data_IF_281223677414
#
_entry.id   IF_281223677414
#
_cell.length_a   1.000
_cell.length_b   1.000
_cell.length_c   1.000
_cell.angle_alpha   90.00
_cell.angle_beta   90.00
_cell.angle_gamma   90.00
#
_symmetry.space_group_name_H-M   'P 1'
#
loop_
_entity.id
_entity.type
_entity.pdbx_description
1 polymer ?
#
# COMPACT_ATOMS: atom_id res chain seq x y z
N UNK A 1 -2.63 -3.77 16.04
CA UNK A 1 -3.84 -3.43 15.72
C UNK A 1 -3.55 -2.13 14.61
N UNK A 2 -2.72 -1.65 14.32
CA UNK A 2 -2.68 -0.13 13.61
C UNK A 2 -1.50 -0.76 12.01
N UNK A 3 -1.21 -1.89 11.97
CA UNK A 3 -0.91 -2.45 10.90
C UNK A 3 -1.65 -2.59 10.05
N UNK A 4 -2.86 -2.97 10.27
CA UNK A 4 -3.73 -2.83 8.99
C UNK A 4 -4.11 -1.86 8.69
N UNK A 5 -3.89 -0.52 9.25
CA UNK A 5 -4.24 0.97 8.24
C UNK A 5 -2.84 1.52 7.51
N UNK A 6 -1.30 0.90 8.72
CA UNK A 6 -0.62 0.95 7.45
C UNK A 6 -0.50 0.91 6.51
N UNK A 7 -0.65 -1.07 6.12
CA UNK A 7 -0.51 -1.86 4.08
C UNK A 7 -1.39 -1.05 3.45
N UNK A 8 -2.27 -0.46 3.71
CA UNK A 8 -3.77 0.16 3.35
C UNK A 8 -3.18 1.48 2.76
N UNK A 9 -2.48 2.25 3.77
CA UNK A 9 -1.91 3.56 3.34
C UNK A 9 -1.14 3.21 2.45
N UNK A 10 -0.07 2.63 2.89
CA UNK A 10 1.78 1.91 2.36
C UNK A 10 1.33 1.73 0.56
N UNK A 11 0.52 0.98 0.51
CA UNK A 11 0.26 0.43 -0.91
C UNK A 11 -0.29 1.48 -2.10
N UNK A 12 -0.20 2.87 -1.55
CA UNK A 12 -0.69 4.30 -2.12
C UNK A 12 0.06 4.87 -2.07
N UNK A 13 1.28 4.73 -1.77
CA UNK A 13 2.51 5.29 -1.08
C UNK A 13 3.69 5.85 -2.52
N UNK A 14 3.51 7.20 -3.25
CA UNK A 14 4.79 7.08 -4.49
C UNK A 14 6.21 7.69 -3.50
N UNK A 15 5.73 7.61 -2.28
CA UNK A 15 7.39 7.12 -1.06
C UNK A 15 6.96 7.18 0.22
N UNK A 16 7.80 7.51 1.12
CA UNK A 16 7.62 6.65 2.40
C UNK A 16 8.58 7.99 3.56
N UNK A 17 8.35 8.50 4.33
CA UNK A 17 9.36 8.85 5.68
C UNK A 17 9.56 8.15 6.71
N UNK A 18 10.50 7.36 7.46
CA UNK A 18 10.74 6.22 8.11
C UNK A 18 11.46 7.36 9.11
N UNK A 19 10.09 6.78 10.14
CA UNK A 19 10.62 8.09 11.44
C UNK A 19 11.30 7.46 12.15
N UNK A 20 12.45 7.30 12.79
CA UNK A 20 13.38 6.57 13.75
C UNK A 20 13.84 7.43 14.49
N UNK A 21 13.95 6.89 16.30
CA UNK A 21 14.74 7.50 17.44
C UNK A 21 15.86 7.36 17.33
N UNK A 22 16.53 8.51 17.35
CA UNK A 22 18.02 8.67 17.86
C UNK A 22 18.56 8.12 18.97
N UNK A 23 17.60 8.14 19.65
CA UNK A 23 17.98 7.32 21.37
C UNK A 23 18.13 5.85 21.28
N UNK A 24 16.47 5.29 20.84
CA UNK A 24 15.84 3.90 20.73
C UNK A 24 16.38 2.52 19.53
N UNK A 25 17.02 3.65 18.73
CA UNK A 25 17.52 2.90 17.16
C UNK A 25 16.58 2.32 16.76
N UNK A 26 16.73 1.60 15.58
CA UNK A 26 16.13 0.73 14.78
C UNK A 26 15.52 -0.43 15.70
N UNK A 27 13.71 -0.30 16.15
CA UNK A 27 13.31 -0.99 16.28
C UNK A 27 12.58 -2.35 15.67
N UNK A 28 11.81 -3.25 16.42
CA UNK A 28 11.20 -4.42 15.45
C UNK A 28 10.08 -3.47 14.68
N UNK A 29 9.46 -3.08 14.88
CA UNK A 29 8.87 -2.09 14.19
C UNK A 29 9.13 -1.52 13.25
N UNK A 30 10.23 -0.82 13.53
CA UNK A 30 10.83 -0.18 12.13
C UNK A 30 11.82 -1.11 10.57
N UNK A 31 11.63 -2.38 11.39
CA UNK A 31 11.94 -3.37 10.55
C UNK A 31 10.81 -4.25 9.81
N UNK A 32 10.02 -3.79 10.35
CA UNK A 32 8.52 -4.54 9.99
C UNK A 32 7.84 -3.69 8.96
N UNK A 33 8.03 -1.67 9.53
CA UNK A 33 7.54 -0.75 8.27
C UNK A 33 8.18 -1.60 6.98
N UNK A 34 9.80 -1.51 7.30
CA UNK A 34 10.71 -1.26 5.52
C UNK A 34 10.17 -2.81 4.69
N UNK A 35 10.23 -3.37 5.70
CA UNK A 35 9.86 -4.76 5.02
C UNK A 35 8.22 -4.86 4.39
N UNK A 36 7.15 -4.37 5.14
CA UNK A 36 6.01 -4.07 4.23
C UNK A 36 5.93 -2.89 3.73
N UNK A 37 6.45 -1.81 3.23
CA UNK A 37 6.96 -0.75 2.42
C UNK A 37 7.49 -1.42 1.51
N UNK A 38 8.36 -2.18 1.13
CA UNK A 38 9.07 -3.02 0.12
C UNK A 38 7.97 -3.91 -0.78
N UNK A 39 7.26 -4.80 0.17
CA UNK A 39 6.41 -5.41 -0.17
C UNK A 39 5.13 -4.79 -0.69
N UNK A 40 4.73 -3.77 -0.19
CA UNK A 40 3.33 -2.87 -1.04
C UNK A 40 3.93 -2.20 -2.38
N UNK A 41 5.29 -2.10 -2.30
CA UNK A 41 6.05 -1.36 -3.78
C UNK A 41 6.19 0.02 -3.38
N UNK A 42 6.34 0.26 -2.45
CA UNK A 42 6.61 1.54 -2.03
C UNK A 42 8.41 1.90 -2.96
N UNK A 43 8.61 2.81 -3.80
CA UNK A 43 10.03 2.76 -4.21
C UNK A 43 10.40 3.21 -3.62
N UNK A 44 10.48 4.53 -2.99
CA UNK A 44 11.48 5.07 -2.38
C UNK A 44 11.35 5.74 -0.87
N UNK A 45 12.28 5.27 0.19
CA UNK A 45 12.02 6.01 1.42
C UNK A 45 13.17 6.78 1.89
N UNK A 46 12.80 7.98 2.43
CA UNK A 46 13.43 9.37 2.94
C UNK A 46 13.29 9.29 4.47
N UNK A 47 14.36 8.61 5.63
CA UNK A 47 14.73 8.71 6.86
C UNK A 47 14.70 9.71 7.79
N UNK A 48 13.99 10.13 8.95
CA UNK A 48 13.99 11.33 9.41
C UNK A 48 14.45 10.58 11.02
N UNK A 49 15.42 10.53 11.21
CA UNK A 49 16.53 10.36 12.96
C UNK A 49 15.93 11.35 13.54
N UNK A 50 14.92 11.00 14.13
CA UNK A 50 13.95 12.01 15.39
C UNK A 50 14.77 11.85 16.30
N UNK A 51 14.47 13.11 17.68
CA UNK A 51 14.74 12.81 19.25
C UNK A 51 16.19 12.88 18.97
N UNK A 52 17.17 13.86 18.10
CA UNK A 52 18.68 14.08 18.17
C UNK A 52 18.96 15.04 18.92
N UNK A 53 17.82 16.14 19.63
CA UNK A 53 18.36 16.78 21.17
C UNK A 53 18.98 16.41 22.19
N UNK A 54 18.04 14.84 22.28
CA UNK A 54 18.28 14.35 23.18
C UNK A 54 19.55 13.68 23.56
N UNK A 55 20.15 13.46 22.35
CA UNK A 55 21.59 12.90 21.79
C UNK A 55 22.77 13.66 21.91
N UNK A 56 23.68 13.87 22.49
CA UNK A 56 24.93 14.74 22.77
C UNK A 56 26.17 13.75 22.12
N UNK A 57 25.84 12.40 21.67
CA UNK A 57 27.11 11.75 21.27
C UNK A 57 26.88 11.44 20.20
N UNK A 58 28.16 12.17 19.03
CA UNK A 58 27.75 12.22 17.20
C UNK A 58 28.09 10.83 17.44
N UNK A 59 29.40 9.59 17.82
CA UNK A 59 29.19 8.31 17.39
C UNK A 59 28.11 7.73 17.83
N UNK A 60 27.25 7.89 18.90
CA UNK A 60 26.16 6.99 18.69
C UNK A 60 25.31 7.51 17.57
N UNK A 61 25.08 8.85 16.88
CA UNK A 61 24.23 9.19 15.92
C UNK A 61 24.67 8.21 14.22
N UNK A 62 25.80 8.33 14.81
CA UNK A 62 26.98 8.18 13.28
C UNK A 62 26.37 6.01 13.06
N UNK A 63 26.24 5.67 14.69
CA UNK A 63 26.20 4.14 14.75
C UNK A 63 24.57 4.16 14.54
N UNK A 64 23.61 4.88 14.99
CA UNK A 64 22.38 4.34 14.59
C UNK A 64 22.07 4.85 13.04
N UNK A 65 22.92 6.03 12.80
CA UNK A 65 22.62 5.76 10.60
C UNK A 65 22.83 4.57 9.88
N UNK A 66 24.30 4.09 10.56
CA UNK A 66 24.62 3.09 9.93
C UNK A 66 23.98 1.50 10.25
N UNK A 67 23.35 1.40 11.11
CA UNK A 67 22.16 0.34 11.13
C UNK A 67 20.85 0.74 10.81
N UNK A 68 20.62 1.71 10.38
CA UNK A 68 19.61 2.09 9.39
C UNK A 68 19.47 1.99 8.05
N UNK A 69 20.65 2.06 7.46
CA UNK A 69 21.36 2.07 6.02
C UNK A 69 21.69 0.61 5.72
N UNK A 70 22.00 -0.43 6.76
CA UNK A 70 22.32 -1.99 6.86
C UNK A 70 20.49 -2.38 6.18
N UNK A 71 20.04 -1.87 7.52
CA UNK A 71 18.43 -2.47 7.50
C UNK A 71 17.61 -1.98 5.99
N UNK A 72 17.95 -0.77 5.99
CA UNK A 72 17.45 -0.10 4.46
C UNK A 72 18.11 -1.59 3.38
N UNK A 73 19.42 -2.11 3.34
CA UNK A 73 19.64 -2.76 2.52
C UNK A 73 19.51 -3.88 2.22
N UNK A 74 19.34 -4.63 3.88
CA UNK A 74 18.44 -5.56 4.04
C UNK A 74 17.11 -6.28 3.01
N UNK A 75 16.66 -5.17 3.26
CA UNK A 75 15.02 -5.40 2.28
C UNK A 75 15.16 -4.70 0.72
N UNK A 76 16.00 -4.42 0.21
CA UNK A 76 16.41 -3.88 -1.18
C UNK A 76 15.99 -2.51 -1.42
N UNK A 77 16.30 -1.94 -0.24
CA UNK A 77 16.06 -0.34 -0.49
C UNK A 77 18.01 -0.41 -1.21
N UNK A 78 17.41 1.14 -1.54
CA UNK A 78 19.25 1.93 -1.56
C UNK A 78 19.90 2.68 -0.06
N UNK A 79 19.51 1.69 0.96
CA UNK A 79 20.90 2.15 2.01
C UNK A 79 22.37 2.76 1.94
N UNK A 80 22.70 2.84 0.95
CA UNK A 80 24.33 3.67 0.69
C UNK A 80 23.42 5.51 0.25
N UNK A 81 22.71 5.49 -0.55
CA UNK A 81 22.23 6.90 -1.18
C UNK A 81 21.10 7.13 -0.43
N UNK A 82 20.52 6.56 0.43
CA UNK A 82 19.07 6.80 1.11
C UNK A 82 19.39 8.63 1.97
N UNK A 83 18.36 9.32 1.71
CA UNK A 83 18.95 10.64 2.76
C UNK A 83 18.73 10.53 3.85
N UNK A 84 18.73 10.26 4.86
CA UNK A 84 18.94 10.91 6.41
C UNK A 84 18.70 11.86 7.25
N UNK A 85 17.63 12.29 7.60
CA UNK A 85 17.72 13.68 7.71
C UNK A 85 17.50 13.68 9.41
N UNK A 86 19.01 13.85 10.33
CA UNK A 86 18.50 14.33 11.62
C UNK A 86 18.35 15.33 12.46
N UNK A 87 16.94 15.16 13.53
CA UNK A 87 16.30 16.33 13.89
C UNK A 87 15.39 16.52 15.03
N UNK A 88 14.65 16.58 15.87
CA UNK A 88 13.86 16.69 16.34
C UNK A 88 12.35 17.57 15.97
N UNK A 89 11.47 16.65 15.78
CA UNK A 89 10.28 16.98 15.72
C UNK A 89 10.04 17.99 16.90
N UNK A 90 9.89 17.88 18.08
CA UNK A 90 9.63 17.93 19.00
C UNK A 90 9.99 19.85 19.06
N UNK A 91 11.51 20.67 19.02
CA UNK A 91 11.85 21.33 19.45
C UNK A 91 11.03 22.21 17.86
N UNK A 92 10.73 21.61 16.42
CA UNK A 92 10.13 22.33 15.10
C UNK A 92 8.93 22.59 15.90
N UNK A 93 8.21 21.69 16.43
CA UNK A 93 6.60 22.12 16.88
C UNK A 93 6.33 23.23 17.69
N UNK A 94 7.31 23.24 18.53
CA UNK A 94 7.57 23.95 19.67
C UNK A 94 7.81 25.37 19.38
N UNK A 95 8.66 25.77 17.35
CA UNK A 95 8.86 26.52 17.00
C UNK A 95 10.47 26.96 17.59
N UNK A 96 11.02 26.24 18.20
CA UNK A 96 12.57 26.30 18.49
C UNK A 96 13.37 25.54 16.92
N UNK A 97 14.69 26.55 17.50
CA UNK A 97 15.61 25.82 15.83
C UNK A 97 17.02 25.54 16.64
N UNK A 98 17.19 25.17 18.02
CA UNK A 98 18.53 25.31 18.47
C UNK A 98 19.05 24.19 17.81
N UNK A 99 21.01 24.61 17.90
CA UNK A 99 21.83 23.81 16.65
C UNK A 99 20.73 23.40 15.11
N UNK A 100 20.26 23.83 14.61
CA UNK A 100 19.36 23.76 13.38
C UNK A 100 18.71 22.13 13.50
N UNK A 101 18.72 21.91 14.82
CA UNK A 101 17.68 20.50 14.87
C UNK A 101 16.43 20.99 14.71
N UNK A 102 15.84 21.68 15.13
CA UNK A 102 14.36 21.99 15.03
C UNK A 102 13.42 22.45 13.54
N UNK A 103 12.71 23.27 13.48
CA UNK A 103 12.49 23.79 11.96
C UNK A 103 13.45 23.72 10.94
N UNK A 104 15.02 24.10 11.40
CA UNK A 104 15.45 23.65 9.76
C UNK A 104 15.82 22.30 9.23
N UNK A 105 15.63 21.13 10.65
CA UNK A 105 15.87 20.08 10.03
C UNK A 105 14.16 19.87 9.53
N UNK A 106 13.20 20.37 9.60
CA UNK A 106 11.78 19.79 8.84
C UNK A 106 11.86 20.65 7.91
N UNK A 107 12.76 21.74 7.52
CA UNK A 107 12.52 22.37 6.09
C UNK A 107 13.63 21.63 5.29
N UNK A 108 14.89 20.75 5.91
CA UNK A 108 15.60 20.36 5.12
C UNK A 108 15.13 18.81 4.58
N UNK A 109 14.11 18.11 5.74
CA UNK A 109 13.45 17.23 5.23
C UNK A 109 12.28 17.44 3.99
N UNK A 110 11.51 18.36 4.02
CA UNK A 110 10.48 18.53 3.02
C UNK A 110 11.27 19.28 1.77
N UNK A 111 12.41 19.75 1.79
CA UNK A 111 13.77 20.02 0.90
C UNK A 111 14.17 18.72 -0.26
N UNK A 112 14.64 17.98 1.07
CA UNK A 112 14.80 16.61 0.35
C UNK A 112 14.05 15.26 -0.27
N UNK A 113 12.20 15.70 0.52
CA UNK A 113 11.21 15.22 -0.21
C UNK A 113 11.13 15.49 -2.34
N UNK A 114 11.15 16.66 -2.15
CA UNK A 114 11.39 17.58 -3.30
C UNK A 114 12.16 16.89 -4.22
N UNK A 115 13.31 16.51 -4.00
CA UNK A 115 14.13 16.55 -4.64
C UNK A 115 14.59 14.86 -5.00
N UNK A 116 14.34 13.91 -3.39
CA UNK A 116 14.65 12.18 -3.89
C UNK A 116 13.84 11.67 -3.85
N UNK A 117 11.88 12.14 -4.03
CA UNK A 117 11.09 11.19 -3.93
C UNK A 117 10.65 11.76 -5.51
N UNK A 118 11.00 11.43 -6.60
CA UNK A 118 10.94 11.71 -8.00
C UNK A 118 8.93 11.48 -8.44
N UNK A 119 8.78 12.77 -8.81
CA UNK A 119 7.11 12.65 -8.99
C UNK A 119 6.88 11.27 -9.64
N UNK A 120 6.28 10.95 -9.30
CA UNK A 120 5.75 9.66 -10.37
C UNK A 120 5.02 10.01 -11.72
N UNK A 121 5.74 9.24 -12.55
CA UNK A 121 4.82 9.05 -13.81
C UNK A 121 3.60 8.73 -13.75
N UNK A 122 2.37 9.63 -13.33
CA UNK A 122 1.02 9.11 -13.24
C UNK A 122 0.59 8.37 -14.67
N UNK A 123 0.32 6.99 -14.13
CA UNK A 123 -0.34 6.43 -15.32
C UNK A 123 -1.32 7.06 -15.90
N UNK A 124 -1.75 7.91 -16.33
CA UNK A 124 -2.55 8.65 -16.78
C UNK A 124 -3.20 8.11 -18.02
N UNK A 125 -1.90 7.55 -19.09
CA UNK A 125 -2.09 6.83 -20.58
C UNK A 125 -2.63 5.26 -20.83
N UNK A 126 -2.36 4.88 -19.00
CA UNK A 126 -3.47 3.49 -18.88
C UNK A 126 -4.94 3.40 -18.77
N UNK A 127 -5.62 2.54 -19.00
CA UNK A 127 -6.92 2.59 -19.12
C UNK A 127 -7.49 2.56 -17.48
N UNK A 128 -8.35 3.56 -17.23
CA UNK A 128 -9.00 4.28 -15.85
C UNK A 128 -9.57 3.01 -14.69
N UNK A 129 -8.78 2.86 -13.72
CA UNK A 129 -9.09 2.08 -12.73
C UNK A 129 -8.81 2.77 -11.39
N UNK A 130 -9.96 2.86 -10.90
CA UNK A 130 -10.29 3.22 -9.26
C UNK A 130 -10.38 2.42 -8.34
N UNK A 131 -9.93 1.60 -7.46
CA UNK A 131 -10.56 0.63 -6.08
C UNK A 131 -11.49 1.48 -5.28
N UNK A 132 -12.08 0.75 -5.30
CA UNK A 132 -13.26 1.46 -4.03
C UNK A 132 -12.97 1.28 -2.72
N UNK A 133 -12.85 2.39 -2.24
CA UNK A 133 -12.59 2.39 -0.51
C UNK A 133 -14.13 2.65 -0.01
N UNK A 134 -14.88 3.40 0.13
CA UNK A 134 -15.95 3.67 0.32
C UNK A 134 -16.68 3.75 -0.56
N UNK A 135 -18.40 3.69 0.18
CA UNK A 135 -19.78 3.69 -0.57
C UNK A 135 -20.48 4.41 -0.02
N UNK A 136 -21.07 5.80 -0.48
CA UNK A 136 -21.88 6.86 0.61
C UNK A 136 -23.30 6.43 -0.60
N UNK A 137 -24.63 7.00 -0.12
CA UNK A 137 -25.61 7.07 -0.51
C UNK A 137 -26.02 8.63 0.01
N UNK A 138 -25.82 9.64 -1.39
CA UNK A 138 -26.14 10.86 -1.01
C UNK A 138 -27.89 11.24 -1.46
N UNK A 139 -28.59 11.69 -0.76
CA UNK A 139 -30.22 11.64 -0.96
C UNK A 139 -30.47 12.85 -1.81
N UNK A 140 -31.20 12.22 -3.13
CA UNK A 140 -31.11 13.51 -4.45
C UNK A 140 -30.48 13.23 -4.88
N UNK A 141 -29.22 12.40 -5.04
CA UNK A 141 -27.81 12.79 -6.17
C UNK A 141 -27.53 11.11 -6.61
N UNK A 142 -27.92 10.02 -5.56
CA UNK A 142 -27.24 8.81 -6.18
C UNK A 142 -26.48 8.35 -5.33
N UNK A 143 -25.46 7.60 -5.52
CA UNK A 143 -24.44 6.36 -5.52
C UNK A 143 -23.13 7.52 -5.72
N UNK A 144 -22.58 7.45 -4.73
CA UNK A 144 -20.87 8.07 -4.43
C UNK A 144 -19.99 6.75 -3.99
N UNK A 145 -18.99 6.36 -4.92
CA UNK A 145 -18.44 5.87 -4.74
C UNK A 145 -16.85 6.39 -4.44
N UNK A 146 -15.88 6.01 -3.39
CA UNK A 146 -14.97 7.16 -3.05
C UNK A 146 -13.54 6.35 -3.25
N UNK A 147 -12.34 6.81 -3.76
CA UNK A 147 -10.85 6.07 -3.54
C UNK A 147 -10.12 7.11 -5.00
N UNK A 148 -8.62 6.42 -4.44
CA UNK A 148 -7.72 6.88 -5.02
C UNK A 148 -7.56 6.47 -6.45
N UNK A 149 -7.62 7.18 -7.60
CA UNK A 149 -7.26 6.67 -8.94
C UNK A 149 -6.00 6.19 -9.47
N UNK A 150 -5.96 4.94 -9.29
CA UNK A 150 -4.92 4.11 -9.27
C UNK A 150 -4.30 4.27 -10.68
N UNK A 151 -5.02 5.06 -12.01
CA UNK A 151 -4.52 4.56 -13.27
C UNK A 151 -5.70 5.28 -14.08
N UNK A 152 -5.25 6.04 -15.42
CA UNK A 152 -5.99 6.82 -16.13
C UNK A 152 -6.39 8.00 -15.93
N UNK A 153 -7.53 8.35 -16.69
CA UNK A 153 -8.15 9.41 -16.71
C UNK A 153 -9.53 8.82 -16.94
N UNK A 154 -10.45 10.11 -15.65
CA UNK A 154 -11.75 9.78 -16.30
C UNK A 154 -12.41 11.06 -16.19
N UNK A 155 -13.66 10.76 -17.11
CA UNK A 155 -14.32 12.06 -17.35
C UNK A 155 -16.13 12.20 -17.01
N UNK A 156 -16.57 13.16 -16.71
CA UNK A 156 -18.19 12.95 -15.98
C UNK A 156 -18.55 12.97 -17.77
N UNK A 157 -19.92 12.02 -17.34
CA UNK A 157 -20.89 10.80 -18.47
C UNK A 157 -19.82 10.07 -19.49
N UNK A 158 -18.66 9.63 -18.58
CA UNK A 158 -18.24 8.01 -19.31
C UNK A 158 -18.69 7.01 -18.89
N UNK A 159 -18.76 6.29 -19.94
CA UNK A 159 -19.20 4.96 -19.43
C UNK A 159 -17.78 3.88 -18.75
N UNK A 160 -18.63 3.10 -17.12
CA UNK A 160 -17.25 2.65 -16.87
C UNK A 160 -18.01 0.76 -16.34
N UNK A 161 -17.13 0.36 -15.93
CA UNK A 161 -17.37 -1.47 -15.60
C UNK A 161 -17.36 -1.28 -14.07
N UNK A 162 -17.55 -1.76 -13.13
CA UNK A 162 -17.84 -2.08 -11.57
C UNK A 162 -17.75 -3.50 -11.65
N UNK A 163 -16.62 -3.95 -11.18
CA UNK A 163 -16.11 -5.65 -11.39
C UNK A 163 -15.28 -5.79 -9.93
N UNK A 164 -15.41 -7.28 -9.78
CA UNK A 164 -14.89 -7.85 -8.07
C UNK A 164 -16.31 -7.88 -7.42
N UNK A 165 -16.08 -9.69 -6.94
CA UNK A 165 -17.09 -10.01 -5.79
C UNK A 165 -18.52 -10.14 -6.07
N UNK A 166 -19.07 -9.50 -7.29
CA UNK A 166 -20.61 -9.51 -7.84
C UNK A 166 -19.99 -9.34 -9.38
N UNK A 167 -21.58 -9.68 -9.73
CA UNK A 167 -21.11 -9.94 -11.84
C UNK A 167 -21.18 -8.40 -12.02
N UNK A 168 -20.03 -8.27 -12.69
CA UNK A 168 -19.84 -7.22 -13.36
C UNK A 168 -21.01 -5.95 -13.87
N UNK A 169 -21.13 -4.69 -13.41
CA UNK A 169 -22.34 -3.97 -13.81
C UNK A 169 -21.87 -2.80 -14.44
N UNK A 170 -22.39 -2.26 -15.96
CA UNK A 170 -22.24 -0.93 -16.32
C UNK A 170 -22.73 -0.01 -16.01
N UNK A 171 -22.36 1.36 -15.93
CA UNK A 171 -22.74 2.69 -15.44
C UNK A 171 -22.45 3.81 -15.95
N UNK A 172 -22.56 4.81 -16.10
CA UNK A 172 -22.25 5.94 -16.42
C UNK A 172 -21.77 6.76 -15.13
N UNK A 173 -20.67 7.76 -15.37
CA UNK A 173 -20.25 8.89 -14.28
C UNK A 173 -21.11 10.01 -14.87
N UNK A 174 -21.45 10.40 -13.32
CA UNK A 174 -22.94 11.75 -13.52
C UNK A 174 -21.94 12.82 -12.76
N UNK A 175 -20.90 12.61 -12.11
CA UNK A 175 -19.89 13.94 -11.46
C UNK A 175 -18.62 13.14 -10.84
N UNK A 176 -17.79 14.23 -10.61
CA UNK A 176 -16.73 13.60 -9.99
C UNK A 176 -15.99 14.64 -9.02
N UNK A 177 -15.89 14.21 -7.78
CA UNK A 177 -15.92 15.28 -6.74
C UNK A 177 -14.47 15.37 -5.94
N UNK A 178 -13.41 16.50 -5.35
CA UNK A 178 -12.13 15.91 -4.33
C UNK A 178 -12.99 17.24 -3.54
N UNK A 179 -12.40 16.71 -2.33
CA UNK A 179 -12.98 17.45 -1.17
C UNK A 179 -14.37 19.17 -1.44
N UNK A 180 -15.67 18.83 -1.53
CA UNK A 180 -16.05 19.70 -1.97
C UNK A 180 -16.00 20.54 -3.16
N UNK A 181 -14.86 20.60 -4.17
CA UNK A 181 -15.01 20.83 -5.61
C UNK A 181 -14.95 19.63 -6.26
N UNK A 182 -16.11 20.37 -7.25
CA UNK A 182 -16.72 19.69 -8.83
C UNK A 182 -15.48 19.87 -9.52
N UNK A 183 -15.44 18.57 -10.37
CA UNK A 183 -13.85 18.16 -11.18
C UNK A 183 -14.31 17.90 -12.99
N UNK A 184 -14.03 18.64 -13.65
CA UNK A 184 -14.29 18.05 -15.04
C UNK A 184 -13.80 16.67 -15.32
N UNK A 185 -12.28 16.13 -14.75
CA UNK A 185 -11.90 15.53 -14.78
C UNK A 185 -11.26 14.76 -13.70
N UNK A 186 -11.65 13.30 -13.63
CA UNK A 186 -10.09 12.96 -12.58
C UNK A 186 -9.17 12.11 -12.92
N UNK A 187 -7.99 12.29 -12.54
CA UNK A 187 -6.92 12.10 -12.77
C UNK A 187 -6.15 10.84 -11.94
N UNK A 188 -5.19 9.84 -11.92
CA UNK A 188 -4.66 8.76 -11.47
C UNK A 188 -3.79 9.83 -10.84
N UNK A 189 -3.64 9.16 -9.18
CA UNK A 189 -3.02 9.70 -8.33
C UNK A 189 -4.28 10.53 -7.67
N UNK A 190 -5.33 11.03 -7.80
CA UNK A 190 -5.98 11.54 -7.10
C UNK A 190 -7.36 11.02 -6.40
N UNK A 191 -7.70 11.32 -4.89
CA UNK A 191 -8.57 11.05 -4.08
C UNK A 191 -10.44 11.72 -4.91
N UNK A 192 -11.16 10.71 -4.97
CA UNK A 192 -12.41 11.43 -5.66
C UNK A 192 -13.38 10.64 -4.99
N UNK A 193 -14.34 11.41 -5.18
CA UNK A 193 -15.81 10.60 -4.96
C UNK A 193 -16.21 10.54 -6.46
N UNK A 194 -16.85 9.81 -6.67
CA UNK A 194 -17.85 9.46 -8.11
C UNK A 194 -19.02 9.06 -8.14
N UNK A 195 -19.52 9.77 -8.63
CA UNK A 195 -21.15 9.39 -8.66
C UNK A 195 -21.54 8.93 -10.11
N UNK A 196 -22.48 7.74 -9.21
CA UNK A 196 -22.58 6.36 -10.47
C UNK A 196 -24.14 6.61 -10.87
N UNK A 197 -24.26 6.71 -11.65
CA UNK A 197 -25.97 6.66 -12.70
C UNK A 197 -26.42 5.28 -12.28
N UNK A 198 -27.62 5.60 -11.76
CA UNK A 198 -28.89 4.17 -11.41
C UNK A 198 -28.19 3.24 -10.99
N UNK A 199 -26.58 3.53 -9.90
CA UNK A 199 -26.96 2.10 -8.89
C UNK A 199 -27.05 2.39 -7.35
N UNK A 200 -27.43 1.37 -6.72
CA UNK A 200 -28.22 1.21 -5.61
C UNK A 200 -26.98 1.12 -4.72
N UNK A 201 -26.87 1.78 -3.43
CA UNK A 201 -25.94 1.49 -2.66
C UNK A 201 -25.03 -0.14 -2.43
N UNK A 202 -26.68 -0.92 -2.52
CA UNK A 202 -26.01 -2.84 -2.08
C UNK A 202 -25.61 -3.27 -3.49
N UNK A 203 -25.93 -2.40 -4.77
CA UNK A 203 -25.01 -2.74 -5.79
C UNK A 203 -23.91 -3.18 -6.12
N UNK A 204 -23.11 -1.81 -5.07
CA UNK A 204 -21.60 -1.41 -5.06
C UNK A 204 -21.11 -1.42 -3.38
N UNK A 205 -19.41 -2.27 -3.28
CA UNK A 205 -19.10 -2.02 -2.56
C UNK A 205 -17.41 -1.80 -2.01
N UNK A 206 -17.04 -1.98 -1.01
CA UNK A 206 -15.50 -1.80 -1.08
C UNK A 206 -15.15 -3.05 -1.50
N UNK A 207 -13.58 -3.49 -2.19
CA UNK A 207 -12.91 -4.15 -2.67
C UNK A 207 -13.22 -4.27 -4.08
N UNK A 208 -14.53 -3.64 -4.61
CA UNK A 208 -14.45 -3.51 -6.29
C UNK A 208 -13.76 -2.62 -6.89
N UNK A 209 -13.25 -2.69 -7.72
CA UNK A 209 -12.79 -1.20 -8.70
C UNK A 209 -13.90 -0.77 -9.80
N UNK A 210 -13.99 0.29 -10.28
CA UNK A 210 -14.22 0.71 -11.26
C UNK A 210 -12.96 1.26 -12.16
N UNK A 211 -13.42 0.67 -13.60
CA UNK A 211 -12.40 0.46 -14.30
C UNK A 211 -13.01 0.90 -15.73
N UNK A 212 -12.38 0.98 -16.97
CA UNK A 212 -12.71 1.72 -18.21
C UNK A 212 -13.11 0.00 -18.63
N UNK A 213 -14.19 0.36 -19.57
CA UNK A 213 -14.91 -1.08 -19.97
C UNK A 213 -14.28 -2.39 -20.10
N UNK A 214 -14.77 -2.99 -20.09
CA UNK A 214 -13.17 -4.57 -20.52
C UNK A 214 -12.10 -4.37 -20.21
N UNK A 215 -11.10 -3.23 -19.70
CA UNK A 215 -9.70 -3.30 -19.18
C UNK A 215 -9.11 -4.25 -18.04
N UNK A 216 -10.42 -4.67 -16.94
CA UNK A 216 -9.85 -5.68 -16.31
C UNK A 216 -10.92 -6.89 -16.48
N UNK A 217 -10.71 -7.98 -15.86
CA UNK A 217 -11.70 -8.95 -15.49
C UNK A 217 -11.76 -9.38 -14.00
N UNK A 218 -12.35 -10.24 -13.74
CA UNK A 218 -12.50 -10.84 -12.30
C UNK A 218 -12.22 -11.97 -12.27
N UNK A 219 -11.14 -12.40 -11.26
CA UNK A 219 -10.84 -13.84 -11.28
C UNK A 219 -10.94 -14.52 -9.65
N UNK A 220 -10.78 -15.68 -9.55
CA UNK A 220 -11.03 -16.32 -8.44
C UNK A 220 -9.69 -17.18 -8.39
N UNK A 221 -9.02 -18.14 -9.18
CA UNK A 221 -8.06 -18.77 -9.58
C UNK A 221 -6.84 -17.97 -10.17
N UNK A 222 -5.47 -18.43 -9.29
CA UNK A 222 -4.46 -17.49 -10.32
C UNK A 222 -3.03 -18.24 -9.33
N UNK A 223 -1.93 -18.10 -10.20
CA UNK A 223 -0.78 -18.52 -9.68
C UNK A 223 0.21 -17.37 -8.77
N UNK A 224 0.65 -17.65 -7.93
CA UNK A 224 1.58 -16.68 -7.54
C UNK A 224 2.95 -16.70 -6.65
N UNK A 225 3.87 -15.95 -6.84
CA UNK A 225 5.17 -16.07 -5.82
C UNK A 225 5.17 -15.43 -4.60
N UNK A 226 5.12 -16.04 -3.64
CA UNK A 226 4.78 -15.32 -2.06
C UNK A 226 6.40 -15.70 -1.31
N UNK A 227 6.71 -14.47 -0.75
CA UNK A 227 7.46 -14.53 0.95
C UNK A 227 6.37 -15.08 2.04
N UNK A 228 6.78 -15.35 2.81
CA UNK A 228 6.05 -16.09 3.81
C UNK A 228 6.82 -15.46 5.03
N UNK A 229 6.40 -14.49 6.01
CA UNK A 229 7.47 -13.90 6.61
C UNK A 229 7.83 -14.83 7.99
N UNK A 230 8.59 -14.28 8.17
CA UNK A 230 9.13 -15.12 9.32
C UNK A 230 8.88 -14.59 10.99
N UNK A 231 9.15 -15.63 12.01
CA UNK A 231 9.13 -15.15 13.54
C UNK A 231 9.12 -13.78 13.67
N UNK A 232 10.52 -13.29 13.29
CA UNK A 232 11.50 -12.38 13.89
C UNK A 232 10.08 -11.11 12.66
N UNK A 233 10.12 -10.95 11.99
CA UNK A 233 9.47 -10.31 10.98
C UNK A 233 7.96 -10.00 11.40
N UNK A 234 7.70 -10.94 12.36
CA UNK A 234 6.49 -10.39 12.87
C UNK A 234 4.85 -11.25 12.49
N UNK A 235 5.69 -12.56 11.46
CA UNK A 235 4.58 -13.56 11.09
C UNK A 235 4.71 -14.67 11.65
N UNK A 236 4.55 -15.87 10.49
CA UNK A 236 4.31 -16.66 11.74
C UNK A 236 5.03 -17.57 12.36
N UNK A 237 5.52 -19.00 13.16
CA UNK A 237 5.56 -18.96 14.42
C UNK A 237 5.92 -20.85 13.63
N UNK A 238 5.11 -21.17 13.02
CA UNK A 238 4.94 -22.66 12.26
C UNK A 238 4.43 -22.12 10.95
N UNK A 239 5.08 -23.70 10.08
CA UNK A 239 4.63 -24.41 9.31
C UNK A 239 3.17 -23.89 8.41
N UNK A 240 2.89 -23.98 7.34
CA UNK A 240 1.67 -24.07 6.92
C UNK A 240 2.32 -25.26 5.96
N UNK A 241 0.71 -26.20 5.74
CA UNK A 241 0.36 -26.96 4.36
C UNK A 241 -0.51 -27.08 3.63
N UNK A 242 -0.74 -27.47 2.52
CA UNK A 242 -1.75 -27.68 1.62
C UNK A 242 -3.39 -27.62 2.49
N UNK A 243 -4.29 -26.75 1.39
CA UNK A 243 -5.52 -26.37 1.94
C UNK A 243 -5.43 -25.23 2.70
N UNK A 244 -4.16 -24.53 3.25
CA UNK A 244 -4.13 -23.42 3.98
C UNK A 244 -5.57 -22.33 3.77
N UNK A 245 -5.61 -21.29 4.03
CA UNK A 245 -7.14 -20.74 4.07
C UNK A 245 -7.06 -19.12 4.78
N UNK A 246 -5.81 -18.67 4.28
CA UNK A 246 -5.72 -17.19 5.51
C UNK A 246 -6.70 -16.25 4.17
N UNK A 247 -6.50 -15.31 4.79
CA UNK A 247 -7.06 -13.85 3.79
C UNK A 247 -6.41 -12.99 3.06
N UNK A 248 -6.40 -12.99 1.85
CA UNK A 248 -5.90 -11.88 1.14
C UNK A 248 -6.23 -10.85 0.66
N UNK A 249 -5.16 -9.67 0.92
CA UNK A 249 -5.27 -8.27 0.36
C UNK A 249 -5.07 -8.27 -0.81
N UNK A 250 -5.82 -7.48 -1.57
CA UNK A 250 -5.46 -7.03 -2.67
C UNK A 250 -6.43 -5.45 -2.88
N UNK A 251 -5.74 -4.39 -2.94
CA UNK A 251 -5.58 -3.00 -3.24
C UNK A 251 -6.77 -2.83 -1.83
N UNK A 252 -8.26 -2.23 -1.94
CA UNK A 252 -8.97 -2.32 -1.08
C UNK A 252 -9.94 -3.91 -0.55
N UNK A 253 -9.64 -4.65 -1.66
CA UNK A 253 -10.40 -6.15 -0.94
C UNK A 253 -9.61 -6.48 -0.37
N UNK A 254 -10.42 -7.72 0.87
CA UNK A 254 -9.90 -8.46 1.25
C UNK A 254 -10.80 -9.95 1.07
N UNK A 255 -10.13 -11.36 0.94
CA UNK A 255 -11.00 -11.77 0.44
C UNK A 255 -9.83 -13.60 0.76
N UNK A 256 -10.94 -14.75 1.50
CA UNK A 256 -10.57 -15.77 1.84
C UNK A 256 -9.55 -16.65 0.25
N UNK A 257 -9.04 -17.48 0.56
CA UNK A 257 -8.33 -18.04 -0.40
C UNK A 257 -8.41 -18.95 0.32
N UNK A 258 -7.89 -20.54 -0.44
CA UNK A 258 -7.30 -21.37 -0.33
C UNK A 258 -6.16 -21.73 -1.32
N UNK A 259 -5.19 -22.11 -0.46
CA UNK A 259 -3.34 -22.19 -0.59
C UNK A 259 -3.17 -24.05 -1.43
N UNK A 260 -2.96 -23.95 -2.39
CA UNK A 260 -2.86 -25.09 -2.99
C UNK A 260 -1.47 -25.18 -3.13
N UNK A 261 -0.68 -26.08 -2.49
CA UNK A 261 0.98 -26.23 -2.77
C UNK A 261 1.43 -27.20 -3.90
N UNK A 262 2.59 -27.20 -4.73
CA UNK A 262 2.67 -27.72 -5.64
C UNK A 262 3.58 -29.65 -5.04
N UNK A 263 2.88 -30.17 -5.88
CA UNK A 263 3.09 -31.65 -5.28
C UNK A 263 4.03 -32.24 -4.75
N UNK A 264 5.57 -31.49 -4.89
CA UNK A 264 6.66 -31.49 -4.16
C UNK A 264 7.28 -30.71 -3.21
N UNK A 265 6.21 -30.16 -2.80
CA UNK A 265 6.44 -28.70 -1.54
C UNK A 265 5.02 -29.86 -0.23
N UNK A 266 5.74 -30.20 0.82
CA UNK A 266 4.89 -30.69 1.56
C UNK A 266 4.35 -29.89 2.69
N UNK A 267 5.01 -29.04 3.23
CA UNK A 267 4.78 -27.55 4.07
C UNK A 267 5.86 -26.29 3.54
N UNK A 268 5.32 -25.32 4.16
CA UNK A 268 6.03 -23.95 3.58
C UNK A 268 6.52 -23.45 5.00
N UNK A 269 7.60 -22.99 5.22
CA UNK A 269 8.10 -22.61 6.46
C UNK A 269 8.04 -21.05 6.54
N UNK A 270 7.90 -20.41 7.59
CA UNK A 270 8.88 -19.18 7.35
C UNK A 270 9.75 -18.88 7.41
N UNK A 271 9.56 -18.27 6.50
CA UNK A 271 10.94 -17.23 6.10
C UNK A 271 11.37 -18.06 4.48
N UNK A 272 10.34 -18.60 3.64
CA UNK A 272 10.31 -19.21 2.84
C UNK A 272 9.73 -18.30 1.32
N UNK A 273 10.58 -18.51 0.25
CA UNK A 273 9.37 -18.09 -0.95
C UNK A 273 9.52 -19.11 -1.88
N UNK A 274 7.91 -19.47 -1.98
CA UNK A 274 7.17 -20.52 -2.66
C UNK A 274 6.31 -19.77 -3.68
N UNK A 275 6.27 -20.57 -4.62
CA UNK A 275 4.98 -20.56 -5.71
C UNK A 275 3.80 -21.19 -5.43
N UNK A 276 2.90 -20.55 -5.20
CA UNK A 276 1.26 -21.25 -4.97
C UNK A 276 0.44 -21.57 -6.19
N UNK A 277 -0.17 -21.83 -6.11
CA UNK A 277 -1.75 -21.75 -6.28
C UNK A 277 -3.01 -21.13 -5.56
N UNK A 278 -3.77 -20.13 -5.58
CA UNK A 278 -4.79 -19.78 -5.01
C UNK A 278 -6.33 -20.12 -5.40
N UNK A 279 -6.72 -20.42 -5.09
CA UNK A 279 -8.19 -20.28 -5.17
C UNK A 279 -9.10 -19.02 -4.21
N UNK A 280 -9.62 -18.16 -4.49
CA UNK A 280 -10.55 -17.12 -3.23
C UNK A 280 -12.04 -18.08 -3.74
N UNK A 281 -12.32 -17.16 -2.36
CA UNK A 281 -13.59 -17.78 -2.38
C UNK A 281 -15.00 -16.88 -2.87
N UNK A 282 -14.37 -15.38 -3.58
CA UNK A 282 -15.13 -14.72 -4.51
C UNK A 282 -13.92 -14.20 -5.73
N UNK A 283 -14.63 -14.13 -6.85
CA UNK A 283 -13.45 -13.46 -7.87
C UNK A 283 -13.44 -12.00 -7.91
N UNK A 284 -12.32 -11.88 -7.74
CA UNK A 284 -12.19 -10.09 -7.47
C UNK A 284 -11.46 -9.60 -9.04
N UNK A 285 -11.19 -8.53 -8.66
CA UNK A 285 -10.59 -7.72 -10.31
C UNK A 285 -8.46 -8.13 -10.11
N UNK A 286 -8.11 -9.29 -10.71
CA UNK A 286 -6.73 -9.24 -10.73
C UNK A 286 -5.83 -9.20 -11.94
N UNK A 287 -4.95 -8.93 -11.86
CA UNK A 287 -3.89 -8.36 -13.44
C UNK A 287 -2.50 -9.30 -12.97
N UNK A 288 -2.03 -9.64 -13.93
CA UNK A 288 -0.90 -10.34 -13.65
C UNK A 288 0.04 -9.11 -13.39
N UNK A 289 1.26 -9.07 -12.20
CA UNK A 289 1.89 -8.37 -11.75
C UNK A 289 1.43 -7.65 -10.56
N UNK A 290 -0.41 -8.26 -10.30
CA UNK A 290 -0.60 -7.40 -9.35
C UNK A 290 -0.31 -7.98 -7.56
N UNK A 291 0.60 -7.05 -6.58
CA UNK A 291 1.15 -7.54 -5.46
C UNK A 291 -0.43 -7.60 -4.54
N UNK A 292 -0.38 -8.20 -3.63
CA UNK A 292 -1.01 -8.42 -2.59
C UNK A 292 -0.20 -9.02 -1.35
N UNK A 293 -0.89 -9.10 -0.20
CA UNK A 293 -0.59 -9.20 1.27
C UNK A 293 -1.95 -10.75 1.64
N UNK A 294 -0.85 -11.61 2.44
CA UNK A 294 -1.54 -12.68 3.09
C UNK A 294 -1.50 -12.58 4.62
N UNK A 295 -2.94 -12.72 5.22
CA UNK A 295 -2.98 -12.55 6.56
C UNK A 295 -3.98 -13.48 7.20
N UNK A 296 -3.47 -13.67 8.75
CA UNK A 296 -4.43 -14.44 9.20
C UNK A 296 -4.28 -14.54 10.97
N UNK A 297 -5.22 -14.32 11.46
CA UNK A 297 -5.11 -13.83 13.20
C UNK A 297 -4.90 -12.36 13.49
N UNK A 298 -5.10 -11.65 12.36
CA UNK A 298 -5.11 -9.99 12.61
C UNK A 298 -3.46 -9.81 12.55
N UNK A 299 -2.43 -10.92 12.01
CA UNK A 299 -1.24 -10.62 11.35
C UNK A 299 -0.77 -11.05 10.01
N UNK A 300 0.09 -10.38 9.54
CA UNK A 300 0.35 -10.25 7.99
C UNK A 300 1.76 -11.45 8.18
N UNK A 301 1.40 -12.67 7.32
CA UNK A 301 1.82 -13.96 7.59
C UNK A 301 2.41 -13.87 6.02
N UNK A 302 2.34 -13.18 4.84
CA UNK A 302 3.19 -13.01 3.79
C UNK A 302 2.58 -12.21 2.66
N UNK A 303 3.63 -11.78 1.91
CA UNK A 303 3.66 -11.14 0.63
C UNK A 303 3.78 -11.20 -0.54
N UNK A 304 3.31 -11.13 -1.72
CA UNK A 304 3.11 -11.75 -2.67
C UNK A 304 3.25 -11.16 -4.14
N UNK A 305 2.93 -11.85 -5.18
CA UNK A 305 2.47 -10.71 -6.81
C UNK A 305 2.25 -12.51 -7.22
N UNK A 306 1.28 -11.87 -8.12
CA UNK A 306 0.40 -12.71 -9.34
C UNK A 306 1.51 -12.56 -10.37
N UNK A 307 1.59 -14.18 -10.59
CA UNK A 307 2.48 -14.51 -12.14
C UNK A 307 1.61 -14.67 -12.96
N UNK A 308 0.36 -15.62 -13.04
CA UNK A 308 -0.41 -15.93 -14.27
C UNK A 308 -1.87 -16.24 -13.69
N UNK A 309 -2.82 -15.92 -14.17
CA UNK A 309 -4.36 -16.31 -14.05
C UNK A 309 -4.51 -17.62 -15.06
N UNK A 310 -5.45 -18.39 -14.02
CA UNK A 310 -5.90 -19.71 -14.08
C UNK A 310 -7.22 -20.18 -14.04
#
# INVERSE_FOLDING_TARGET
DYIKNMITGAAQMDGAILVCSAVDGPMPQTREHILLARQVGVPNIVVFLNKSDCVHDKELLDLVELEIRELLSEYDFDGDNTPIITGSALLALEGKDDNNQGISAIKKLLETLDFYITEPNRLIEKPFLMPIEDVFSISGRGTVVTGKIERGIIKNGEEIEIVGLKPSIKTIITGIEMFKKILDEGRAGENVGILLRSIKREEVERGQVIAKIGSIKSFDFFECEVYILSKEEGGRHTPFFNGYKPQFYFRTTDVTGICTLDKNIEMVMPGDNVKLKVKLLSSIAIEVGLRFAIREGGKTVGAGIVINIL
#
